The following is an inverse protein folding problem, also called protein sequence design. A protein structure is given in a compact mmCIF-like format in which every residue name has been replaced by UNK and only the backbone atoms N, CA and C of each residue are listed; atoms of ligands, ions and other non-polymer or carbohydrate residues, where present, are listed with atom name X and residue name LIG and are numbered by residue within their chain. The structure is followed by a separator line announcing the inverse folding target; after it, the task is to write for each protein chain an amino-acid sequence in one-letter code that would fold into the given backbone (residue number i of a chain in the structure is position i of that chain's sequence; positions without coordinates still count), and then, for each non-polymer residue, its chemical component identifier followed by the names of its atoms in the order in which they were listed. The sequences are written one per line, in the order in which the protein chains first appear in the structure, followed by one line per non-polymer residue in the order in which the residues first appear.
data_IF_372809084661
#
_entry.id   IF_372809084661
#
_cell.length_a   1.000
_cell.length_b   1.000
_cell.length_c   1.000
_cell.angle_alpha   90.00
_cell.angle_beta   90.00
_cell.angle_gamma   90.00
#
_symmetry.space_group_name_H-M   'P 1'
#
loop_
_entity.id
_entity.type
_entity.pdbx_description
1 polymer ?
#
# COMPACT_ATOMS: atom_id res chain seq x y z
N UNK A 1 -23.86 19.43 7.53
CA UNK A 1 -22.36 18.13 7.15
C UNK A 1 -22.44 17.45 6.17
N UNK A 2 -21.53 17.10 5.10
CA UNK A 2 -21.29 16.21 4.61
C UNK A 2 -21.47 14.80 5.65
N UNK A 3 -22.07 13.80 4.75
CA UNK A 3 -21.69 12.73 4.92
C UNK A 3 -20.64 11.36 5.20
N UNK A 4 -20.05 11.39 6.35
CA UNK A 4 -18.97 10.46 6.12
C UNK A 4 -19.07 8.67 6.06
N UNK A 5 -18.50 8.74 4.65
CA UNK A 5 -18.84 7.01 4.47
C UNK A 5 -17.43 6.21 4.63
N UNK A 6 -16.29 6.71 5.46
CA UNK A 6 -15.65 5.75 5.71
C UNK A 6 -14.34 6.79 6.70
N UNK A 7 -13.88 5.81 7.49
CA UNK A 7 -13.50 6.76 8.04
C UNK A 7 -12.35 5.52 9.01
N UNK A 8 -10.95 6.42 8.79
CA UNK A 8 -9.87 5.77 9.30
C UNK A 8 -9.19 6.34 10.35
N UNK A 9 -8.98 5.75 11.42
CA UNK A 9 -8.32 6.12 12.91
C UNK A 9 -7.06 5.33 13.18
N UNK A 10 -5.86 5.61 13.07
CA UNK A 10 -4.51 5.24 13.44
C UNK A 10 -4.03 4.14 13.20
N UNK A 11 -4.35 4.21 11.64
CA UNK A 11 -3.87 2.92 11.05
C UNK A 11 -2.58 2.78 10.96
N UNK A 12 -2.25 1.87 10.96
CA UNK A 12 -0.69 1.07 10.75
C UNK A 12 -0.19 0.25 10.26
N UNK A 13 0.93 0.11 9.80
CA UNK A 13 0.88 -1.20 8.60
C UNK A 13 2.48 -1.24 8.74
N UNK A 14 3.15 -2.53 9.26
CA UNK A 14 4.34 -2.96 9.21
C UNK A 14 4.53 -4.28 8.09
N UNK A 15 5.80 -4.38 8.03
CA UNK A 15 5.95 -5.50 7.59
C UNK A 15 7.69 -5.89 7.82
N UNK A 16 7.43 -7.07 8.84
CA UNK A 16 8.45 -7.19 10.03
C UNK A 16 8.56 -6.21 10.92
N UNK A 17 9.65 -5.59 10.54
CA UNK A 17 10.57 -4.46 11.24
C UNK A 17 10.36 -3.09 10.80
N UNK A 18 9.50 -3.13 9.56
CA UNK A 18 9.41 -1.96 9.04
C UNK A 18 8.29 -1.69 8.56
N UNK A 19 8.13 0.08 9.34
CA UNK A 19 6.68 0.34 10.21
C UNK A 19 6.84 1.12 8.68
N UNK A 20 5.79 0.94 7.25
CA UNK A 20 5.20 1.26 6.55
C UNK A 20 4.03 2.41 6.37
N UNK A 21 3.05 2.15 7.55
CA UNK A 21 2.52 3.18 7.28
C UNK A 21 2.38 3.14 9.37
N UNK A 22 2.29 4.91 9.70
CA UNK A 22 2.38 4.94 10.85
C UNK A 22 1.50 6.31 11.75
N UNK A 23 0.06 5.45 11.83
CA UNK A 23 -0.66 6.04 13.01
C UNK A 23 -1.82 7.25 12.14
N UNK A 24 -2.26 6.80 10.31
CA UNK A 24 -3.15 7.16 9.63
C UNK A 24 -4.43 7.66 9.66
N UNK A 25 -5.03 9.09 10.54
CA UNK A 25 -6.09 8.87 10.39
C UNK A 25 -6.78 10.14 9.18
N UNK A 26 -7.61 9.34 8.50
CA UNK A 26 -8.50 10.23 7.68
C UNK A 26 -10.27 9.61 7.76
N UNK A 27 -10.62 11.26 7.30
CA UNK A 27 -12.39 10.61 7.24
C UNK A 27 -12.04 11.43 5.58
N UNK A 28 -13.60 10.73 5.39
CA UNK A 28 -13.91 10.71 3.43
C UNK A 28 -15.26 10.79 3.66
N UNK A 29 -15.58 11.74 3.11
CA UNK A 29 -17.00 12.16 2.85
C UNK A 29 -18.19 11.59 1.66
N UNK A 30 -19.03 11.62 1.15
CA UNK A 30 -19.27 11.37 0.00
C UNK A 30 -19.25 12.42 -0.76
N UNK A 31 -18.62 11.69 -2.19
CA UNK A 31 -18.80 12.80 -3.44
C UNK A 31 -17.48 13.53 -2.86
N UNK A 32 -16.46 13.35 -2.07
CA UNK A 32 -14.98 13.67 -1.71
C UNK A 32 -14.24 12.87 -2.82
N UNK A 33 -13.26 13.81 -3.62
CA UNK A 33 -12.04 13.46 -4.35
C UNK A 33 -11.00 13.76 -3.56
N UNK A 34 -10.30 12.83 -3.24
CA UNK A 34 -9.01 13.02 -2.42
C UNK A 34 -7.71 12.51 -2.78
N UNK A 35 -7.21 13.72 -3.59
CA UNK A 35 -5.66 13.14 -3.81
C UNK A 35 -4.45 13.04 -2.67
N UNK A 36 -3.73 11.79 -2.61
CA UNK A 36 -2.78 11.41 -2.21
C UNK A 36 -1.29 11.62 -3.07
N UNK A 37 -0.76 12.95 -2.76
CA UNK A 37 1.00 12.99 -2.78
C UNK A 37 1.65 13.23 -1.78
N UNK A 38 2.84 12.93 -2.08
CA UNK A 38 4.21 12.39 -1.67
C UNK A 38 5.11 12.20 -2.28
N UNK A 39 6.31 11.84 -1.73
CA UNK A 39 7.39 11.41 -2.28
C UNK A 39 7.43 9.43 -2.39
N UNK A 40 7.90 8.92 -3.61
CA UNK A 40 8.05 7.14 -3.69
C UNK A 40 8.17 6.86 -2.14
N UNK A 41 8.48 5.52 -1.79
CA UNK A 41 7.91 4.97 -1.00
C UNK A 41 7.62 5.58 0.65
N UNK A 42 6.87 6.48 0.45
CA UNK A 42 6.20 7.21 1.75
C UNK A 42 4.55 6.47 1.97
N UNK A 43 4.53 5.44 1.78
CA UNK A 43 3.47 4.39 1.80
C UNK A 43 2.23 4.64 1.47
N UNK A 44 1.68 5.76 0.45
CA UNK A 44 0.94 5.96 -0.45
C UNK A 44 -0.18 4.20 -1.11
N UNK A 45 0.69 3.72 -1.30
CA UNK A 45 -0.31 2.39 -2.15
C UNK A 45 -0.35 1.45 -1.07
N UNK A 46 0.56 1.51 -0.09
CA UNK A 46 0.12 0.36 0.84
C UNK A 46 -0.77 0.84 1.39
N UNK A 47 -1.15 1.98 1.92
CA UNK A 47 -2.35 3.26 2.40
C UNK A 47 -3.50 2.38 1.91
N UNK A 48 -3.69 2.42 0.66
CA UNK A 48 -4.43 2.66 -0.48
C UNK A 48 -5.21 0.80 -0.73
N UNK A 49 -3.91 -0.01 -0.55
CA UNK A 49 -4.36 -1.44 -0.29
C UNK A 49 -4.97 -2.00 0.89
N UNK A 50 -4.78 -1.03 2.12
CA UNK A 50 -5.02 -1.31 3.57
C UNK A 50 -6.34 -0.73 3.46
N UNK A 51 -7.19 0.04 3.01
CA UNK A 51 -8.45 0.28 3.25
C UNK A 51 -9.59 -0.33 2.81
N UNK A 52 -9.16 -1.22 1.30
CA UNK A 52 -9.99 -2.48 0.57
C UNK A 52 -9.40 -4.09 1.04
N UNK A 53 -8.34 -4.20 2.11
CA UNK A 53 -8.22 -4.99 3.17
C UNK A 53 -7.32 -6.38 1.74
N UNK A 54 -6.91 -5.46 0.52
CA UNK A 54 -5.57 -6.52 -0.54
C UNK A 54 -4.30 -6.52 0.41
N UNK A 55 -3.99 -5.19 1.69
CA UNK A 55 -3.40 -5.38 2.51
C UNK A 55 -3.92 -5.81 3.88
N UNK A 56 -3.65 -6.33 4.97
CA UNK A 56 -4.44 -6.29 6.22
C UNK A 56 -3.44 -5.40 7.24
N UNK A 57 -4.44 -4.38 7.76
CA UNK A 57 -3.64 -3.18 8.54
C UNK A 57 -2.82 -3.77 9.74
N UNK A 58 -1.61 -3.50 10.15
CA UNK A 58 -1.55 -4.31 12.06
C UNK A 58 -2.49 -4.06 12.72
N UNK A 59 -2.26 -2.55 13.03
CA UNK A 59 -3.45 -1.80 14.02
C UNK A 59 -4.35 -0.51 13.23
N UNK A 60 -5.51 -0.43 13.84
CA UNK A 60 -6.05 0.56 13.70
C UNK A 60 -7.40 0.84 13.55
N UNK A 61 -8.24 1.48 13.27
CA UNK A 61 -9.97 1.01 13.11
C UNK A 61 -9.71 1.48 11.10
N UNK A 62 -11.08 0.73 10.79
CA UNK A 62 -11.22 1.22 9.35
C UNK A 62 -13.07 0.44 9.32
N UNK A 63 -13.62 1.82 9.26
CA UNK A 63 -15.23 1.86 9.65
C UNK A 63 -16.16 2.48 8.13
N UNK A 64 -16.44 1.61 7.77
CA UNK A 64 -17.83 2.19 6.15
C UNK A 64 -19.23 2.54 6.70
N UNK A 65 -19.85 3.59 6.53
CA UNK A 65 -20.96 3.78 7.11
C UNK A 65 -21.26 2.84 8.49
N UNK A 66 -20.06 4.05 9.08
CA UNK A 66 -19.72 4.12 10.65
C UNK A 66 -20.21 2.65 11.47
N UNK A 67 -19.72 1.66 10.52
CA UNK A 67 -19.90 0.33 11.01
C UNK A 67 -18.17 -0.12 10.53
N UNK A 68 -17.33 -0.94 11.78
CA UNK A 68 -16.13 -0.84 12.15
C UNK A 68 -16.10 -2.25 10.78
N UNK A 69 -15.07 -2.29 10.44
CA UNK A 69 -15.11 -3.92 9.18
C UNK A 69 -13.35 -4.23 9.32
N UNK A 70 -12.08 -3.39 9.97
CA UNK A 70 -11.37 -4.41 10.52
C UNK A 70 -10.84 -3.01 12.19
N UNK A 71 -10.37 -3.64 12.88
CA UNK A 71 -10.23 -2.90 14.39
C UNK A 71 -9.51 -3.90 14.89
N UNK A 72 -8.08 -3.44 14.96
CA UNK A 72 -7.15 -4.12 16.02
C UNK A 72 -6.61 -2.89 16.78
N UNK A 73 -6.45 -2.31 18.14
CA UNK A 73 -6.11 -1.21 18.98
C UNK A 73 -4.65 -1.79 19.13
N UNK A 74 -4.77 -3.25 19.21
CA UNK A 74 -2.88 -3.21 19.87
C UNK A 74 -2.36 -4.24 19.38
N UNK A 75 -1.29 -4.53 18.43
CA UNK A 75 -0.63 -5.83 17.84
C UNK A 75 0.79 -6.09 18.55
N UNK A 76 1.34 -7.25 18.51
CA UNK A 76 2.67 -7.48 19.18
C UNK A 76 3.42 -6.92 19.10
N UNK A 77 4.14 -6.03 17.91
CA UNK A 77 5.01 -4.74 17.68
C UNK A 77 4.65 -4.10 18.77
N UNK A 78 3.53 -3.67 19.73
CA UNK A 78 3.27 -2.33 20.37
C UNK A 78 4.38 -2.59 21.85
N UNK A 79 4.25 -4.20 22.13
CA UNK A 79 5.23 -4.58 23.28
C UNK A 79 6.80 -5.25 22.85
N UNK A 80 7.13 -5.11 21.42
CA UNK A 80 8.62 -5.16 21.60
C UNK A 80 9.13 -4.04 21.91
N UNK A 81 10.75 -4.05 22.49
CA UNK A 81 11.75 -3.22 22.91
C UNK A 81 12.47 -3.33 21.60
N UNK A 82 12.12 -2.21 20.53
CA UNK A 82 13.09 -2.95 19.13
C UNK A 82 14.61 -2.16 19.86
N UNK A 83 14.39 -1.23 20.56
CA UNK A 83 15.56 -0.15 20.74
C UNK A 83 17.02 -1.08 21.41
N UNK A 84 16.28 -2.09 22.00
CA UNK A 84 17.02 -3.16 22.91
C UNK A 84 17.31 -3.83 21.83
N UNK A 85 16.36 -4.45 20.51
CA UNK A 85 16.98 -5.56 19.89
C UNK A 85 17.63 -4.99 19.25
N UNK A 86 17.81 -3.80 18.60
CA UNK A 86 18.19 -3.18 17.34
C UNK A 86 19.89 -2.82 18.08
N UNK A 87 20.11 -2.49 19.23
CA UNK A 87 21.55 -2.32 19.94
C UNK A 87 22.05 -3.94 19.79
N UNK A 88 21.49 -4.99 20.70
CA UNK A 88 21.76 -6.28 20.39
C UNK A 88 22.26 -7.04 19.18
N UNK A 89 20.93 -6.88 18.29
CA UNK A 89 21.37 -6.97 16.44
C UNK A 89 23.19 -6.41 16.37
N UNK A 90 22.88 -4.83 15.99
CA UNK A 90 23.51 -4.35 15.69
C UNK A 90 25.38 -5.09 15.93
N UNK A 91 25.03 -5.10 17.63
CA UNK A 91 26.55 -5.59 18.25
C UNK A 91 26.80 -7.38 17.94
N UNK A 92 26.01 -8.00 17.81
CA UNK A 92 25.95 -9.41 17.38
C UNK A 92 25.94 -9.61 15.67
N UNK A 93 26.22 -8.39 14.98
CA UNK A 93 26.32 -8.78 13.35
C UNK A 93 28.14 -8.27 13.52
N UNK A 94 28.27 -7.56 14.22
CA UNK A 94 29.37 -6.97 14.34
C UNK A 94 30.38 -7.72 14.76
N UNK A 95 30.40 -8.12 15.67
CA UNK A 95 31.15 -9.76 16.45
C UNK A 95 30.95 -10.97 15.52
N UNK A 96 29.60 -11.07 15.08
CA UNK A 96 29.89 -12.11 13.53
C UNK A 96 30.94 -11.85 12.98
N UNK A 97 30.93 -10.75 12.10
CA UNK A 97 31.94 -10.28 10.97
C UNK A 97 33.31 -10.52 11.76
N UNK A 98 33.86 -10.10 12.69
CA UNK A 98 34.69 -10.24 13.34
C UNK A 98 35.48 -11.12 13.60
N UNK A 99 34.52 -12.37 13.95
CA UNK A 99 35.05 -13.16 14.37
C UNK A 99 35.03 -14.20 12.71
N UNK A 100 34.92 -13.90 12.17
CA UNK A 100 34.51 -14.55 10.98
C UNK A 100 35.92 -14.07 10.35
N UNK A 101 35.94 -13.21 9.81
CA UNK A 101 37.56 -12.59 9.71
C UNK A 101 38.96 -13.19 9.82
N UNK A 102 38.74 -13.29 11.71
CA UNK A 102 39.53 -13.97 12.15
C UNK A 102 39.90 -15.17 11.88
N UNK A 103 38.62 -16.18 11.58
CA UNK A 103 38.68 -17.15 11.30
C UNK A 103 39.47 -17.40 9.85
N UNK A 104 39.00 -16.52 9.01
CA UNK A 104 39.10 -16.66 7.33
C UNK A 104 41.08 -16.37 7.12
N UNK A 105 41.38 -15.30 7.99
CA UNK A 105 42.73 -14.89 8.24
C UNK A 105 43.85 -15.99 8.41
N UNK A 106 43.38 -16.88 9.87
CA UNK A 106 43.93 -18.25 10.18
C UNK A 106 44.24 -19.40 9.23
N UNK A 107 42.96 -19.49 8.56
CA UNK A 107 42.46 -20.49 7.57
C UNK A 107 43.30 -20.26 6.42
N UNK A 108 43.56 -19.02 5.55
CA UNK A 108 44.22 -18.72 4.62
C UNK A 108 45.99 -18.47 4.75
N UNK A 109 46.14 -18.30 6.11
CA UNK A 109 47.78 -18.86 6.53
C UNK A 109 47.82 -19.98 6.46
N UNK A 110 47.45 -20.76 6.91
CA UNK A 110 47.14 -22.05 6.91
C UNK A 110 47.55 -22.77 5.56
N UNK A 111 46.94 -22.24 4.46
CA UNK A 111 46.52 -22.69 3.50
C UNK A 111 47.64 -22.32 2.58
N UNK A 112 48.08 -21.47 2.60
CA UNK A 112 49.61 -20.91 2.02
C UNK A 112 50.47 -21.54 2.17
N UNK A 113 50.86 -21.80 3.77
CA UNK A 113 51.44 -21.98 4.03
C UNK A 113 51.83 -23.55 5.51
N UNK A 114 51.46 -24.52 4.63
CA UNK A 114 51.03 -26.37 5.88
C UNK A 114 51.91 -26.32 6.46
N UNK A 115 53.40 -26.10 6.10
CA UNK A 115 54.28 -26.36 7.73
C UNK A 115 54.26 -25.56 8.84
N UNK A 116 53.23 -24.78 8.93
CA UNK A 116 53.16 -23.76 9.97
C UNK A 116 51.94 -24.68 11.15
N UNK A 117 52.36 -25.78 11.31
CA UNK A 117 51.97 -26.17 12.42
C UNK A 117 50.86 -25.90 13.77
N UNK A 118 51.48 -24.93 13.90
CA UNK A 118 51.26 -24.22 15.07
C UNK A 118 49.67 -23.22 14.90
N UNK A 119 49.22 -22.83 13.67
CA UNK A 119 47.93 -22.03 13.33
C UNK A 119 46.60 -23.23 13.59
N UNK A 120 47.13 -24.40 13.72
CA UNK A 120 46.12 -25.37 13.77
C UNK A 120 45.26 -25.35 15.19
N UNK A 121 45.80 -24.97 15.96
CA UNK A 121 45.27 -24.88 17.36
C UNK A 121 44.49 -23.28 17.43
N UNK A 122 45.34 -22.60 16.85
CA UNK A 122 44.39 -21.16 16.64
C UNK A 122 43.21 -20.94 15.60
N UNK A 123 43.45 -22.20 14.60
CA UNK A 123 42.43 -21.84 13.66
C UNK A 123 40.79 -23.25 14.77
N UNK A 124 41.31 -23.95 15.36
CA UNK A 124 40.37 -24.07 16.18
C UNK A 124 39.43 -23.64 16.99
N UNK A 125 40.43 -23.17 18.07
CA UNK A 125 39.95 -21.57 18.95
C UNK A 125 39.43 -20.69 17.86
N UNK A 126 39.61 -19.89 16.99
CA UNK A 126 38.62 -19.32 16.38
C UNK A 126 37.83 -19.81 15.61
N UNK A 127 37.99 -21.15 15.46
CA UNK A 127 36.39 -21.75 15.20
C UNK A 127 35.65 -22.17 15.97
N UNK A 128 35.84 -22.34 17.24
CA UNK A 128 34.83 -22.26 18.22
C UNK A 128 34.29 -20.95 19.02
N UNK A 129 34.98 -20.36 18.84
CA UNK A 129 34.68 -18.26 18.93
C UNK A 129 33.51 -18.17 18.14
N UNK A 130 33.55 -18.21 16.58
CA UNK A 130 32.96 -17.66 15.29
C UNK A 130 31.61 -18.80 15.54
N UNK A 131 31.92 -19.98 16.22
CA UNK A 131 30.40 -20.97 16.72
C UNK A 131 29.28 -20.74 17.79
N UNK A 132 30.42 -20.13 18.63
CA UNK A 132 29.69 -19.51 20.12
C UNK A 132 28.81 -17.96 19.57
N UNK A 133 29.72 -17.18 18.95
CA UNK A 133 29.20 -15.82 18.62
C UNK A 133 27.79 -16.25 17.48
N UNK A 134 27.84 -17.41 16.31
CA UNK A 134 27.09 -17.78 15.38
C UNK A 134 25.66 -18.26 16.04
N UNK A 135 26.03 -18.97 16.94
CA UNK A 135 24.64 -19.61 18.41
C UNK A 135 24.48 -18.79 19.04
N UNK A 136 24.82 -17.49 19.63
CA UNK A 136 24.46 -16.78 21.06
C UNK A 136 23.22 -16.25 20.64
N UNK A 137 22.70 -16.70 22.13
CA UNK A 137 21.12 -16.53 22.84
C UNK A 137 20.58 -15.42 22.28
N UNK A 138 21.28 -13.89 21.97
CA UNK A 138 20.90 -12.41 21.44
C UNK A 138 19.95 -12.76 20.93
N UNK A 139 20.14 -13.28 19.28
CA UNK A 139 18.90 -13.45 18.51
C UNK A 139 17.96 -14.54 19.11
N UNK A 140 18.13 -15.28 19.89
CA UNK A 140 17.18 -16.13 20.91
C UNK A 140 15.97 -15.38 21.39
N UNK A 141 16.68 -14.19 22.42
CA UNK A 141 16.18 -13.60 23.49
C UNK A 141 14.60 -12.71 22.83
N UNK A 142 13.62 -13.11 23.96
CA UNK A 142 12.14 -12.64 23.17
C UNK A 142 12.15 -11.24 24.13
N UNK A 143 12.33 -9.89 22.94
CA UNK A 143 12.17 -8.62 23.23
C UNK A 143 10.52 -8.32 23.37
N UNK A 144 9.58 -9.29 23.26
CA UNK A 144 8.40 -8.75 23.40
C UNK A 144 8.07 -9.16 25.14
N UNK A 145 7.37 -8.42 25.30
CA UNK A 145 6.66 -8.60 26.36
C UNK A 145 5.01 -9.28 26.77
N UNK A 146 5.11 -10.43 26.88
CA UNK A 146 4.11 -11.26 26.38
C UNK A 146 2.99 -10.71 27.44
N UNK A 147 3.62 -10.89 28.87
CA UNK A 147 2.33 -10.43 30.00
C UNK A 147 1.36 -9.42 29.83
N UNK A 148 2.07 -8.49 29.27
CA UNK A 148 1.81 -7.08 28.98
C UNK A 148 0.78 -7.22 27.09
N UNK A 149 0.98 -7.89 26.36
CA UNK A 149 0.30 -8.27 24.99
C UNK A 149 -0.95 -9.02 25.45
N UNK A 150 -0.79 -10.05 26.43
CA UNK A 150 -1.82 -10.80 26.52
C UNK A 150 -2.80 -10.27 27.48
N UNK A 151 -2.10 -9.48 28.43
CA UNK A 151 -3.36 -8.38 29.18
C UNK A 151 -4.46 -7.32 28.06
N UNK A 152 -3.44 -6.63 27.19
CA UNK A 152 -3.98 -5.91 26.57
C UNK A 152 -4.63 -6.12 25.64
N UNK A 153 -4.89 -7.50 24.79
CA UNK A 153 -5.83 -7.81 24.01
C UNK A 153 -6.94 -8.83 24.95
N UNK A 154 -6.85 -8.93 26.02
CA UNK A 154 -7.72 -9.51 26.87
C UNK A 154 -8.90 -8.26 27.37
N UNK A 155 -8.36 -6.72 27.38
CA UNK A 155 -9.15 -5.53 27.76
C UNK A 155 -9.64 -5.01 26.26
N UNK A 156 -8.94 -5.20 25.20
CA UNK A 156 -9.54 -4.38 24.16
C UNK A 156 -10.40 -5.91 23.01
N UNK A 157 -11.32 -5.73 22.68
CA UNK A 157 -11.94 -6.68 21.60
C UNK A 157 -11.86 -6.42 20.57
N UNK A 158 -10.70 -7.28 19.47
CA UNK A 158 -10.80 -7.77 18.22
C UNK A 158 -11.85 -7.96 17.25
N UNK A 159 -11.58 -7.39 16.55
CA UNK A 159 -12.91 -7.96 15.26
C UNK A 159 -12.09 -8.14 14.07
N UNK A 160 -12.84 -9.22 13.94
CA UNK A 160 -12.03 -10.17 12.58
C UNK A 160 -13.23 -10.27 11.56
N UNK A 161 -13.47 -9.47 10.64
CA UNK A 161 -14.94 -9.86 10.08
C UNK A 161 -14.19 -11.62 8.43
N UNK A 162 -15.15 -12.24 8.64
CA UNK A 162 -15.23 -13.36 7.18
C UNK A 162 -14.94 -12.86 6.12
N UNK A 163 -14.23 -13.88 5.18
CA UNK A 163 -13.63 -13.69 3.65
C UNK A 163 -15.14 -12.85 2.96
N UNK A 164 -16.39 -13.48 3.16
CA UNK A 164 -17.47 -12.89 2.45
C UNK A 164 -17.53 -10.98 3.01
N UNK A 165 -17.57 -10.72 4.24
CA UNK A 165 -17.22 -9.59 4.47
C UNK A 165 -16.54 -8.72 3.85
N UNK A 166 -15.06 -8.87 3.94
CA UNK A 166 -14.32 -8.72 3.05
C UNK A 166 -14.37 -8.49 1.58
N UNK A 167 -15.28 -9.70 0.92
CA UNK A 167 -15.57 -9.75 -0.58
C UNK A 167 -16.45 -8.72 -0.55
N UNK A 168 -17.63 -8.33 0.55
CA UNK A 168 -18.87 -7.22 -0.01
C UNK A 168 -18.01 -6.14 0.05
N UNK A 169 -17.02 -5.46 1.03
CA UNK A 169 -16.34 -4.45 1.25
C UNK A 169 -15.83 -4.03 0.02
N UNK A 170 -14.65 -4.88 -0.86
CA UNK A 170 -14.21 -4.96 -1.85
C UNK A 170 -15.69 -4.46 -2.71
N UNK A 171 -16.67 -4.61 -2.93
CA UNK A 171 -17.84 -4.30 -3.80
C UNK A 171 -17.81 -3.17 -3.47
N UNK A 172 -17.81 -2.12 -2.76
CA UNK A 172 -18.25 -0.74 -2.25
C UNK A 172 -16.73 -0.13 -2.41
N UNK A 173 -15.57 -0.57 -2.29
CA UNK A 173 -14.32 -0.03 -2.37
C UNK A 173 -13.16 -0.85 -3.31
N UNK A 174 -13.72 -0.41 -4.40
CA UNK A 174 -12.83 -0.94 -5.68
C UNK A 174 -11.89 -0.17 -5.97
N UNK A 175 -10.79 -0.89 -6.50
CA UNK A 175 -9.44 -0.58 -6.77
C UNK A 175 -9.12 -0.92 -8.17
N UNK A 176 -8.42 0.51 -8.45
CA UNK A 176 -7.75 0.50 -10.10
C UNK A 176 -6.05 0.69 -9.56
N UNK A 177 -6.05 -0.15 -10.45
CA UNK A 177 -3.84 -0.37 -10.21
C UNK A 177 -3.12 0.75 -11.45
N UNK A 178 -2.49 0.69 -11.10
CA UNK A 178 -1.49 1.03 -11.75
C UNK A 178 -1.04 0.11 -13.23
N UNK A 179 -1.01 -1.47 -12.80
CA UNK A 179 -0.52 -2.37 -13.81
C UNK A 179 -1.96 -3.00 -14.37
N UNK A 180 -2.85 -2.13 -14.63
CA UNK A 180 -4.68 -2.60 -15.16
C UNK A 180 -4.85 -3.73 -14.96
N UNK A 181 -3.98 -4.75 -14.65
CA UNK A 181 -4.79 -5.94 -13.79
C UNK A 181 -5.89 -6.57 -14.49
N UNK A 182 -5.77 -6.49 -16.15
CA UNK A 182 -6.76 -6.57 -16.70
C UNK A 182 -6.59 -7.98 -17.02
N UNK A 183 -7.66 -9.04 -16.98
CA UNK A 183 -7.72 -10.39 -17.60
C UNK A 183 -7.10 -10.49 -19.32
N UNK A 184 -5.99 -11.27 -19.77
CA UNK A 184 -5.72 -11.25 -20.59
C UNK A 184 -6.76 -12.63 -21.70
N UNK A 185 -6.84 -13.55 -20.84
CA UNK A 185 -8.02 -14.26 -21.99
C UNK A 185 -9.17 -13.96 -22.23
N UNK A 186 -9.54 -12.54 -21.63
CA UNK A 186 -10.85 -12.35 -21.83
C UNK A 186 -10.81 -11.00 -22.82
N UNK A 187 -12.31 -10.80 -23.56
CA UNK A 187 -12.29 -9.47 -23.98
C UNK A 187 -12.38 -8.23 -23.14
N UNK A 188 -12.35 -6.64 -23.85
CA UNK A 188 -12.63 -5.69 -23.26
C UNK A 188 -14.01 -5.82 -22.35
N UNK A 189 -14.78 -6.51 -23.13
CA UNK A 189 -16.59 -6.80 -22.58
C UNK A 189 -16.64 -7.51 -21.65
N UNK A 190 -16.01 -8.84 -21.95
CA UNK A 190 -15.93 -9.93 -21.32
C UNK A 190 -15.25 -9.67 -19.45
N UNK A 191 -13.88 -8.85 -19.87
CA UNK A 191 -13.39 -8.08 -18.59
C UNK A 191 -14.43 -7.21 -17.49
N UNK A 192 -15.51 -6.47 -17.93
CA UNK A 192 -16.34 -5.53 -17.38
C UNK A 192 -17.86 -6.61 -17.17
N UNK A 193 -17.89 -7.62 -17.51
CA UNK A 193 -19.09 -8.85 -17.26
C UNK A 193 -18.37 -9.72 -16.43
N UNK A 194 -17.54 -9.90 -15.86
CA UNK A 194 -17.23 -11.12 -15.32
C UNK A 194 -17.25 -10.94 -13.54
N UNK A 195 -17.00 -9.79 -12.97
CA UNK A 195 -17.81 -9.35 -11.39
C UNK A 195 -18.61 -9.14 -11.16
N UNK A 196 -19.49 -8.52 -12.24
CA UNK A 196 -20.89 -8.71 -12.22
C UNK A 196 -21.82 -9.61 -12.13
N UNK A 197 -21.31 -10.88 -12.80
CA UNK A 197 -22.11 -12.25 -12.98
C UNK A 197 -21.36 -13.29 -11.78
N UNK A 198 -19.88 -12.92 -11.44
CA UNK A 198 -19.60 -13.97 -10.54
C UNK A 198 -19.55 -13.49 -9.34
N UNK A 199 -19.72 -12.04 -9.03
CA UNK A 199 -19.36 -11.37 -7.51
C UNK A 199 -20.82 -10.95 -7.15
N UNK A 200 -21.32 -10.57 -7.98
CA UNK A 200 -22.79 -9.92 -7.75
C UNK A 200 -24.08 -10.63 -8.16
N UNK A 201 -23.87 -12.20 -8.88
CA UNK A 201 -24.57 -12.78 -9.37
C UNK A 201 -25.84 -12.04 -10.41
N UNK A 202 -25.59 -10.78 -11.25
CA UNK A 202 -26.63 -10.18 -12.12
C UNK A 202 -26.31 -11.18 -13.17
N UNK A 203 -27.78 -11.10 -13.81
CA UNK A 203 -27.36 -11.87 -14.86
C UNK A 203 -26.92 -10.90 -16.31
N UNK A 204 -26.66 -12.07 -17.06
CA UNK A 204 -25.49 -11.81 -18.24
C UNK A 204 -26.34 -10.46 -19.09
N UNK A 205 -27.37 -10.35 -19.23
CA UNK A 205 -27.79 -9.09 -20.43
C UNK A 205 -27.49 -8.31 -19.80
N UNK A 206 -28.34 -8.19 -18.07
CA UNK A 206 -28.00 -6.80 -17.32
C UNK A 206 -26.47 -6.23 -17.08
N UNK A 207 -26.23 -7.61 -17.09
CA UNK A 207 -23.70 -6.77 -17.05
C UNK A 207 -23.87 -6.36 -18.18
N UNK A 208 -24.31 -7.14 -19.20
CA UNK A 208 -23.52 -6.55 -20.58
C UNK A 208 -24.31 -5.20 -20.80
N UNK A 209 -25.58 -4.92 -20.36
CA UNK A 209 -25.84 -3.31 -20.45
C UNK A 209 -25.35 -2.14 -19.82
N UNK A 210 -25.22 -2.50 -18.00
CA UNK A 210 -24.10 -2.07 -17.61
C UNK A 210 -22.58 -1.62 -17.72
N UNK A 211 -22.06 -3.27 -18.43
CA UNK A 211 -20.46 -2.84 -19.24
C UNK A 211 -20.66 -2.12 -20.63
N UNK A 212 -21.66 -2.34 -21.40
CA UNK A 212 -21.42 -1.52 -22.31
C UNK A 212 -21.50 0.40 -21.92
N UNK A 213 -22.60 0.48 -20.87
CA UNK A 213 -22.66 1.82 -20.48
C UNK A 213 -21.62 2.49 -20.06
N UNK A 214 -20.90 1.61 -19.13
CA UNK A 214 -19.62 2.56 -18.82
C UNK A 214 -18.38 2.74 -19.74
N UNK A 215 -18.59 1.19 -20.39
CA UNK A 215 -17.51 1.18 -21.45
C UNK A 215 -17.53 2.69 -22.88
N UNK A 216 -18.68 2.88 -22.96
CA UNK A 216 -19.13 3.91 -23.65
C UNK A 216 -18.55 5.47 -22.88
N UNK A 217 -19.02 5.57 -21.51
CA UNK A 217 -18.41 6.49 -20.65
C UNK A 217 -16.71 7.13 -20.77
N UNK A 218 -16.10 6.03 -21.13
CA UNK A 218 -14.82 6.21 -20.78
C UNK A 218 -14.33 6.05 -22.80
N UNK A 219 -15.31 6.27 -23.42
CA UNK A 219 -14.53 6.01 -24.97
C UNK A 219 -14.17 4.84 -25.48
N UNK A 220 -14.92 3.80 -24.98
CA UNK A 220 -14.43 2.46 -25.23
C UNK A 220 -15.44 1.32 -26.38
N UNK A 221 -16.54 2.05 -26.65
CA UNK A 221 -17.53 1.68 -27.60
C UNK A 221 -16.88 0.54 -28.99
N UNK A 222 -16.26 0.71 -29.15
CA UNK A 222 -15.34 0.71 -30.74
C UNK A 222 -14.91 -0.35 -30.27
N UNK A 223 -13.89 -0.63 -28.97
CA UNK A 223 -13.34 -1.62 -28.51
C UNK A 223 -13.22 -2.84 -27.83
N UNK A 224 -14.93 -3.18 -27.97
CA UNK A 224 -15.42 -4.10 -26.85
C UNK A 224 -15.45 -5.43 -27.12
N UNK A 225 -15.12 -5.65 -27.91
CA UNK A 225 -14.66 -7.05 -28.96
C UNK A 225 -12.80 -6.98 -28.78
N UNK A 226 -11.86 -6.38 -28.68
CA UNK A 226 -11.29 -6.36 -28.96
C UNK A 226 -10.21 -7.29 -27.54
N UNK A 227 -9.24 -7.73 -28.26
CA UNK A 227 -8.39 -8.56 -26.96
C UNK A 227 -7.71 -7.41 -26.35
N UNK A 228 -7.59 -7.80 -24.94
CA UNK A 228 -6.90 -7.24 -23.88
C UNK A 228 -5.18 -6.35 -24.95
N UNK A 229 -4.41 -7.48 -25.25
CA UNK A 229 -3.38 -7.20 -25.80
C UNK A 229 -3.09 -6.07 -27.39
N UNK A 230 -4.34 -5.65 -27.98
CA UNK A 230 -4.52 -5.04 -28.65
C UNK A 230 -4.92 -4.09 -28.11
N UNK A 231 -4.77 -3.64 -27.06
CA UNK A 231 -5.37 -2.13 -26.74
C UNK A 231 -3.75 -1.37 -26.14
N UNK A 232 -3.92 -0.13 -26.46
CA UNK A 232 -2.81 0.77 -25.81
C UNK A 232 -2.50 0.41 -24.40
N UNK A 233 -1.47 1.61 -23.84
CA UNK A 233 -1.39 1.13 -22.29
C UNK A 233 -2.86 2.70 -21.85
N UNK A 234 -3.17 3.71 -21.91
CA UNK A 234 -4.43 4.45 -21.84
C UNK A 234 -5.52 3.49 -21.82
N UNK A 235 -5.55 3.04 -23.22
CA UNK A 235 -6.79 1.94 -23.48
C UNK A 235 -7.34 0.98 -22.16
N UNK A 236 -6.31 -0.13 -22.19
CA UNK A 236 -6.23 -0.22 -20.91
C UNK A 236 -6.71 0.06 -19.55
N UNK A 237 -5.73 1.04 -19.37
CA UNK A 237 -6.22 1.52 -17.83
C UNK A 237 -8.06 2.20 -17.87
N UNK A 238 -8.39 2.90 -19.22
CA UNK A 238 -10.35 3.36 -19.34
C UNK A 238 -10.54 2.15 -19.46
N UNK A 239 -10.60 1.21 -19.86
CA UNK A 239 -10.81 -0.41 -19.35
C UNK A 239 -10.83 -0.95 -18.27
N UNK A 240 -9.80 -0.74 -17.31
CA UNK A 240 -9.75 -0.97 -15.92
C UNK A 240 -10.97 -0.15 -14.87
N UNK A 241 -11.12 1.22 -15.65
CA UNK A 241 -11.80 2.42 -14.74
C UNK A 241 -13.55 1.52 -14.65
N UNK A 242 -13.65 1.57 -15.96
CA UNK A 242 -14.98 0.98 -17.04
C UNK A 242 -15.44 -0.37 -15.96
N UNK A 243 -14.50 -1.14 -15.48
CA UNK A 243 -14.89 -2.67 -14.97
C UNK A 243 -14.88 -2.51 -13.53
N UNK A 244 -14.00 -1.21 -13.31
CA UNK A 244 -14.39 -1.02 -11.47
C UNK A 244 -15.82 -0.42 -11.32
N UNK A 245 -16.28 0.35 -12.15
CA UNK A 245 -17.58 1.04 -12.47
C UNK A 245 -18.88 0.33 -12.33
N UNK A 246 -18.49 -0.94 -13.24
CA UNK A 246 -19.70 -1.80 -13.44
C UNK A 246 -20.38 -2.58 -12.34
N UNK A 247 -19.59 -2.44 -11.07
CA UNK A 247 -19.51 -3.44 -9.53
C UNK A 247 -20.63 -2.15 -9.25
N UNK A 248 -20.67 -0.83 -9.57
CA UNK A 248 -21.37 0.33 -9.10
C UNK A 248 -21.13 0.49 -7.51
N UNK A 249 -19.24 0.89 -7.37
CA UNK A 249 -18.86 1.27 -5.81
C UNK A 249 -19.46 2.43 -5.53
N UNK A 250 -19.23 2.80 -4.24
CA UNK A 250 -19.10 4.10 -3.50
C UNK A 250 -18.25 4.37 -3.60
N UNK A 251 -16.95 4.11 -3.46
CA UNK A 251 -15.10 4.55 -3.81
C UNK A 251 -14.95 4.10 -4.12
N UNK A 252 -13.88 4.64 -5.60
CA UNK A 252 -12.62 4.30 -6.15
C UNK A 252 -11.68 4.75 -5.86
N UNK A 253 -10.62 3.64 -5.43
CA UNK A 253 -9.02 3.50 -5.08
C UNK A 253 -8.17 3.60 -6.22
N UNK A 254 -7.47 4.66 -6.43
CA UNK A 254 -6.64 4.94 -7.46
C UNK A 254 -5.75 4.73 -6.99
N UNK A 255 -4.40 3.89 -7.73
CA UNK A 255 -3.27 3.48 -7.05
C UNK A 255 -2.28 3.94 -8.23
N UNK A 256 -2.01 5.09 -8.63
CA UNK A 256 -1.14 5.79 -9.64
C UNK A 256 -1.51 5.50 -11.02
N UNK A 257 -2.61 5.95 -11.11
CA UNK A 257 -3.25 5.33 -12.86
C UNK A 257 -2.85 5.60 -13.70
N UNK A 258 -1.82 6.61 -13.88
CA UNK A 258 -1.28 7.16 -14.99
C UNK A 258 0.40 6.80 -15.55
N UNK A 259 0.88 6.81 -14.03
CA UNK A 259 2.48 6.03 -14.38
C UNK A 259 2.69 5.07 -15.02
N UNK A 260 2.24 3.46 -15.55
CA UNK A 260 2.70 3.04 -16.36
C UNK A 260 2.42 3.39 -17.76
N UNK A 261 2.10 4.94 -17.98
CA UNK A 261 1.55 5.13 -19.31
C UNK A 261 2.46 6.21 -20.10
N UNK A 262 2.46 6.27 -21.39
CA UNK A 262 3.34 7.02 -22.28
C UNK A 262 2.36 8.33 -22.17
N UNK A 263 3.40 9.50 -22.10
CA UNK A 263 2.85 11.32 -21.66
C UNK A 263 1.56 11.21 -22.44
N UNK A 264 1.15 10.60 -23.76
CA UNK A 264 0.02 11.22 -24.60
C UNK A 264 -1.09 10.27 -24.01
N UNK A 265 -0.41 9.72 -23.71
CA UNK A 265 -1.79 9.02 -23.42
C UNK A 265 -2.59 9.25 -21.19
N UNK A 266 -1.64 10.16 -21.04
CA UNK A 266 -1.92 10.49 -19.66
C UNK A 266 -3.09 10.89 -19.64
N UNK A 267 -3.04 12.45 -20.76
CA UNK A 267 -4.65 13.10 -20.56
C UNK A 267 -5.88 12.50 -20.86
N UNK A 268 -5.52 11.56 -21.70
CA UNK A 268 -6.94 10.57 -22.02
C UNK A 268 -7.61 10.04 -20.55
N UNK A 269 -6.78 9.30 -19.89
CA UNK A 269 -7.49 9.16 -18.81
C UNK A 269 -7.34 9.89 -18.26
N UNK A 270 -6.60 10.80 -17.40
CA UNK A 270 -7.03 12.31 -16.33
C UNK A 270 -8.30 12.75 -17.08
N UNK A 271 -8.80 13.02 -18.15
CA UNK A 271 -9.64 13.65 -18.60
C UNK A 271 -11.11 12.67 -18.23
N UNK A 272 -10.80 11.29 -18.34
CA UNK A 272 -12.29 9.96 -17.86
C UNK A 272 -11.90 10.38 -16.17
N UNK A 273 -11.04 10.63 -15.68
CA UNK A 273 -10.98 11.01 -14.50
C UNK A 273 -12.06 11.99 -13.69
N UNK A 274 -11.37 13.38 -15.03
CA UNK A 274 -12.19 14.36 -14.21
C UNK A 274 -13.73 14.15 -14.59
N UNK A 275 -14.42 13.73 -15.35
CA UNK A 275 -15.58 13.54 -15.61
C UNK A 275 -16.13 12.85 -14.86
N UNK A 276 -15.73 11.60 -14.01
CA UNK A 276 -16.11 10.87 -13.20
C UNK A 276 -16.36 11.57 -11.81
N UNK A 277 -15.41 12.64 -11.58
CA UNK A 277 -15.57 13.40 -10.26
C UNK A 277 -16.52 14.40 -10.75
N UNK A 278 -16.76 14.62 -11.85
CA UNK A 278 -18.33 15.50 -12.02
C UNK A 278 -19.77 15.02 -11.34
N UNK A 279 -19.70 13.61 -11.44
CA UNK A 279 -20.53 12.56 -11.02
C UNK A 279 -20.63 12.32 -10.02
N UNK A 280 -20.07 12.63 -8.98
CA UNK A 280 -20.18 12.85 -7.34
C UNK A 280 -20.02 11.09 -6.82
N UNK A 281 -19.35 10.55 -7.85
CA UNK A 281 -18.32 9.55 -7.38
C UNK A 281 -17.56 9.75 -6.02
N UNK A 282 -17.28 9.27 -4.84
CA UNK A 282 -16.22 9.37 -4.34
C UNK A 282 -15.41 8.78 -4.43
N UNK A 283 -13.91 9.39 -4.87
CA UNK A 283 -12.38 8.95 -5.58
C UNK A 283 -11.19 9.12 -4.29
N UNK A 284 -10.28 8.36 -4.06
CA UNK A 284 -9.01 8.61 -3.62
C UNK A 284 -8.28 8.31 -4.48
N UNK A 285 -7.27 8.95 -4.60
CA UNK A 285 -6.52 9.09 -5.91
C UNK A 285 -5.14 9.24 -4.86
N UNK A 286 -4.41 8.50 -5.08
CA UNK A 286 -2.40 8.24 -5.73
C UNK A 286 -1.88 8.94 -6.63
N UNK A 287 -1.69 10.14 -6.53
CA UNK A 287 -0.92 10.10 -7.76
C UNK A 287 -0.10 11.43 -7.81
N UNK A 288 1.12 11.60 -9.06
CA UNK A 288 1.84 12.42 -9.13
C UNK A 288 1.48 13.28 -10.05
N UNK A 289 0.41 13.59 -10.76
CA UNK A 289 -0.30 14.45 -11.32
C UNK A 289 -0.38 15.65 -10.69
N UNK A 290 0.30 16.70 -10.44
CA UNK A 290 0.37 17.68 -9.41
C UNK A 290 -1.05 18.52 -10.15
N UNK A 291 -1.28 18.68 -11.33
CA UNK A 291 -2.31 19.55 -11.86
C UNK A 291 -3.73 18.69 -11.55
N UNK A 292 -4.01 17.49 -11.62
CA UNK A 292 -4.82 16.75 -10.91
C UNK A 292 -5.10 16.98 -10.16
N UNK A 293 -4.39 16.95 -8.71
CA UNK A 293 -4.57 16.72 -7.33
C UNK A 293 -5.03 18.10 -7.28
N UNK A 294 -4.80 19.49 -8.41
CA UNK A 294 -4.92 20.86 -7.53
C UNK A 294 -6.11 21.31 -7.92
N UNK A 295 -6.65 21.17 -9.46
CA UNK A 295 -7.88 21.46 -10.05
C UNK A 295 -9.04 20.51 -10.23
N UNK A 296 -8.77 18.76 -9.60
CA UNK A 296 -9.98 18.17 -9.68
C UNK A 296 -10.25 17.81 -8.28
N UNK A 297 -9.28 17.63 -7.18
CA UNK A 297 -9.81 17.27 -6.00
C UNK A 297 -10.14 18.35 -5.10
N UNK A 298 -10.71 17.93 -3.86
CA UNK A 298 -11.16 18.41 -3.16
C UNK A 298 -10.22 18.77 -1.71
N UNK A 299 -9.50 17.37 -1.68
CA UNK A 299 -9.17 17.62 -0.73
C UNK A 299 -7.75 16.99 -0.95
N UNK A 300 -6.63 17.68 -0.49
CA UNK A 300 -5.21 16.59 -1.08
C UNK A 300 -4.68 16.03 0.84
N UNK A 301 -3.69 15.40 0.52
CA UNK A 301 -3.36 14.71 1.76
C UNK A 301 -1.94 14.52 0.68
N UNK A 302 -1.01 15.20 1.64
CA UNK A 302 0.44 14.90 1.39
C UNK A 302 1.11 13.79 2.75
N UNK A 303 1.82 13.08 2.24
CA UNK A 303 2.62 11.56 2.64
C UNK A 303 3.86 11.71 2.62
N UNK A 304 4.50 11.56 4.04
CA UNK A 304 5.67 11.44 4.08
C UNK A 304 6.08 10.43 5.34
N UNK A 305 6.96 9.39 5.15
CA UNK A 305 7.58 8.49 5.80
C UNK A 305 6.46 7.97 6.74
N UNK A 306 5.19 7.53 5.99
CA UNK A 306 4.35 7.19 6.78
C UNK A 306 3.48 7.18 7.43
N UNK A 307 3.55 8.96 7.34
CA UNK A 307 2.62 9.70 8.54
C UNK A 307 2.14 10.87 6.82
N UNK A 308 0.50 11.10 7.64
CA UNK A 308 0.06 12.30 6.94
C UNK A 308 0.72 13.75 7.80
N UNK A 309 1.75 14.46 6.76
CA UNK A 309 1.95 15.05 7.25
C UNK A 309 1.39 16.85 7.16
N UNK A 310 0.36 16.98 6.07
CA UNK A 310 -0.39 18.10 5.64
C UNK A 310 -1.54 17.44 4.94
N UNK A 311 -2.73 18.06 5.47
CA UNK A 311 -3.64 18.01 4.99
C UNK A 311 -4.87 19.04 4.84
N UNK A 312 -5.78 19.21 3.52
CA UNK A 312 -5.96 20.34 3.13
C UNK A 312 -6.90 20.86 1.93
N UNK A 313 -7.84 21.70 2.22
CA UNK A 313 -8.12 21.89 0.07
C UNK A 313 -6.80 22.39 -0.35
N UNK A 314 -6.84 22.24 -1.88
CA UNK A 314 -5.82 22.08 -2.61
C UNK A 314 -5.47 23.77 -2.87
N UNK A 315 -5.73 24.51 -2.74
CA UNK A 315 -5.55 25.91 -2.61
C UNK A 315 -4.44 26.21 -1.40
N UNK A 316 -5.15 25.63 -0.11
CA UNK A 316 -4.16 25.83 0.91
C UNK A 316 -2.80 24.87 0.69
N UNK A 317 -3.12 23.78 0.30
CA UNK A 317 -1.81 22.94 0.43
C UNK A 317 -0.65 22.96 -0.91
N UNK A 318 -1.53 23.68 -1.54
CA UNK A 318 -0.25 24.31 -2.93
C UNK A 318 -0.23 25.62 -2.86
N UNK A 319 -0.64 26.64 -2.67
CA UNK A 319 -0.25 28.11 -2.59
C UNK A 319 0.19 28.33 -1.35
N UNK A 320 -0.34 28.13 -0.14
CA UNK A 320 0.44 27.79 1.49
C UNK A 320 0.54 27.22 2.43
N UNK A 321 1.32 26.21 1.56
CA UNK A 321 1.88 25.43 2.57
C UNK A 321 2.36 25.31 3.83
N UNK A 322 2.02 24.74 5.06
CA UNK A 322 2.23 25.24 6.30
C UNK A 322 3.61 24.33 6.69
N UNK A 323 4.02 23.24 6.26
CA UNK A 323 5.01 22.29 6.87
C UNK A 323 6.51 22.55 5.72
N UNK A 324 7.68 22.83 6.51
CA UNK A 324 8.69 23.04 5.50
C UNK A 324 9.21 21.76 4.55
N UNK A 325 8.47 20.98 5.01
CA UNK A 325 8.63 19.79 4.25
C UNK A 325 7.91 19.31 3.03
N UNK A 326 6.81 20.02 3.21
CA UNK A 326 5.76 19.59 1.88
C UNK A 326 6.28 20.98 0.85
N UNK A 327 6.78 21.96 1.52
CA UNK A 327 7.50 23.74 0.54
C UNK A 327 8.95 22.61 0.34
N UNK A 328 9.15 21.71 0.47
CA UNK A 328 10.46 21.43 -0.57
C UNK A 328 10.33 20.60 -1.13
N UNK A 329 8.90 19.27 -0.65
CA UNK A 329 8.62 18.65 -2.05
C UNK A 329 7.69 19.10 -3.21
N UNK A 330 7.16 20.19 -3.13
CA UNK A 330 6.42 21.19 -4.09
C UNK A 330 7.62 22.09 -5.02
N UNK A 331 8.50 22.27 -4.04
CA UNK A 331 9.39 23.18 -4.96
C UNK A 331 10.74 22.02 -6.08
N UNK A 332 10.59 20.86 -5.58
CA UNK A 332 11.18 19.58 -6.49
C UNK A 332 10.17 19.28 -7.76
N UNK A 333 8.82 19.17 -7.52
CA UNK A 333 7.77 19.07 -8.27
C UNK A 333 7.44 19.87 -9.38
N UNK A 334 8.12 21.48 -9.23
CA UNK A 334 8.04 22.11 -9.91
C UNK A 334 8.91 22.85 -11.29
N UNK A 335 9.69 21.93 -11.15
CA UNK A 335 10.77 21.93 -11.98
C UNK A 335 11.05 20.62 -12.60
#
# INVERSE_FOLDING_TARGET
MKETILKIENLAKFFGTTKVLKDISLDVNKGDVIAIIGPSGSGKSTFLRCLNLLEEPTRGTLSFHDKPYFQIYKCKDDFVNYEEYRKAHDFYKEELVRTEDALAIYQNKYIEDKSQKELKPLIKEAKKEYKKVKNNPVMKIDYFDKEAYDKAIKEVPSFSITQKEINEIRTHLTMVFQSFNLFENYNVLDNCILAQTKVLHRNYEEAKEIAIKYLTSVNMQDRMNYRIKELSGGQKQCVAIARALCINPEIILFDEPTSALDPEMVDEVLNVMKELATTGITMIVVTHEMNFARNVANKVVFMDKGYIVESGEPNEVFLNPKTDRLKEFLRVESK
#
